data_IF_619887653484
#
_entry.id   IF_619887653484
#
_cell.length_a   1.000
_cell.length_b   1.000
_cell.length_c   1.000
_cell.angle_alpha   90.00
_cell.angle_beta   90.00
_cell.angle_gamma   90.00
#
_symmetry.space_group_name_H-M   'P 1'
#
loop_
_entity.id
_entity.type
_entity.pdbx_description
1 polymer ?
#
# COMPACT_ATOMS: atom_id res chain seq x y z
N UNK A 1 11.69 18.11 -12.23
CA UNK A 1 11.94 17.11 -11.37
C UNK A 1 10.47 16.63 -11.56
N UNK A 2 10.34 16.46 -12.98
CA UNK A 2 8.45 15.61 -13.24
C UNK A 2 9.38 13.85 -14.16
N UNK A 3 9.33 13.11 -13.10
CA UNK A 3 9.37 12.15 -14.12
C UNK A 3 8.21 11.51 -14.61
N UNK A 4 8.32 11.60 -15.61
CA UNK A 4 7.18 11.43 -16.69
C UNK A 4 6.00 10.16 -15.99
N UNK A 5 4.99 10.54 -15.65
CA UNK A 5 4.07 9.70 -14.82
C UNK A 5 3.33 8.60 -16.05
N UNK A 6 3.20 7.33 -15.74
CA UNK A 6 2.43 6.80 -16.53
C UNK A 6 0.54 7.66 -16.44
N UNK A 7 0.04 7.87 -17.38
CA UNK A 7 -1.28 8.16 -16.69
C UNK A 7 -2.12 7.49 -16.12
N UNK A 8 -1.85 5.73 -16.22
CA UNK A 8 -2.56 5.19 -15.93
C UNK A 8 -2.23 4.65 -14.13
N UNK A 9 -0.84 4.95 -13.90
CA UNK A 9 -0.17 5.29 -12.92
C UNK A 9 -0.76 6.51 -12.15
N UNK A 10 -0.70 7.58 -12.46
CA UNK A 10 -1.25 8.58 -11.81
C UNK A 10 -2.94 8.70 -11.55
N UNK A 11 -3.87 7.69 -12.24
CA UNK A 11 -5.28 7.77 -11.78
C UNK A 11 -5.07 6.66 -10.69
N UNK A 12 -4.42 5.39 -10.69
CA UNK A 12 -4.81 4.65 -9.99
C UNK A 12 -3.93 5.00 -8.57
N UNK A 13 -2.97 6.18 -8.42
CA UNK A 13 -2.29 6.84 -7.26
C UNK A 13 -3.52 7.71 -6.63
N UNK A 14 -4.35 7.97 -7.30
CA UNK A 14 -5.21 9.17 -6.80
C UNK A 14 -6.34 8.40 -6.05
N UNK A 15 -6.72 6.91 -6.90
CA UNK A 15 -7.84 6.15 -6.29
C UNK A 15 -7.68 5.56 -4.88
N UNK A 16 -5.93 4.99 -4.88
CA UNK A 16 -5.51 4.55 -3.44
C UNK A 16 -5.59 6.07 -2.32
N UNK A 17 -5.18 7.04 -2.61
CA UNK A 17 -5.48 8.51 -2.03
C UNK A 17 -7.12 8.28 -1.65
N UNK A 18 -7.79 8.15 -2.45
CA UNK A 18 -9.41 8.39 -2.02
C UNK A 18 -9.80 7.07 -0.90
N UNK A 19 -9.38 6.01 -1.75
CA UNK A 19 -9.53 4.95 -0.74
C UNK A 19 -9.11 5.18 0.67
N UNK A 20 -7.83 5.70 1.25
CA UNK A 20 -7.25 6.39 2.58
C UNK A 20 -8.08 7.08 3.20
N UNK A 21 -9.00 7.93 2.21
CA UNK A 21 -9.83 8.86 2.98
C UNK A 21 -11.23 7.69 3.85
N UNK A 22 -11.51 6.86 2.97
CA UNK A 22 -12.37 5.76 3.51
C UNK A 22 -12.04 5.05 5.10
N UNK A 23 -10.96 4.75 4.85
CA UNK A 23 -9.72 3.98 5.89
C UNK A 23 -9.59 5.31 7.18
N UNK A 24 -9.74 6.50 7.31
CA UNK A 24 -9.39 7.68 7.79
C UNK A 24 -10.92 7.58 8.44
N UNK A 25 -12.13 7.72 7.81
CA UNK A 25 -13.10 7.98 8.31
C UNK A 25 -13.65 6.51 9.45
N UNK A 26 -13.14 5.83 9.11
CA UNK A 26 -14.03 4.50 9.74
C UNK A 26 -12.70 4.56 11.17
N UNK A 27 -11.21 4.46 11.26
CA UNK A 27 -10.64 4.72 12.12
C UNK A 27 -11.15 6.41 13.16
N UNK A 28 -11.77 7.46 12.21
CA UNK A 28 -12.64 8.71 13.39
C UNK A 28 -13.19 8.60 13.82
N UNK A 29 -14.52 7.81 13.58
CA UNK A 29 -15.24 7.28 14.24
C UNK A 29 -15.56 6.03 15.39
N UNK A 30 -15.97 6.81 16.15
CA UNK A 30 -16.19 6.16 17.45
C UNK A 30 -17.03 4.53 17.19
N UNK A 31 -16.33 3.35 18.12
CA UNK A 31 -17.16 2.54 17.80
C UNK A 31 -18.53 2.12 18.15
N UNK A 32 -18.93 3.24 19.14
CA UNK A 32 -20.49 2.82 18.92
C UNK A 32 -20.99 3.76 17.95
N UNK A 33 -20.80 4.46 17.06
CA UNK A 33 -21.37 5.09 16.07
C UNK A 33 -21.24 4.29 14.73
N UNK A 34 -20.12 3.29 14.75
CA UNK A 34 -19.76 2.43 13.53
C UNK A 34 -21.03 2.36 12.56
N UNK A 35 -22.19 1.78 13.16
CA UNK A 35 -23.37 1.53 12.48
C UNK A 35 -23.96 2.41 11.49
N UNK A 36 -23.26 3.85 11.71
CA UNK A 36 -23.40 4.87 10.46
C UNK A 36 -22.77 4.64 9.51
N UNK A 37 -21.64 4.15 9.40
CA UNK A 37 -20.93 3.81 8.41
C UNK A 37 -20.94 3.49 7.34
N UNK A 38 -21.09 3.41 5.97
CA UNK A 38 -21.72 2.91 4.58
C UNK A 38 -20.30 2.23 3.84
N UNK A 39 -20.56 0.84 3.71
CA UNK A 39 -19.60 0.18 2.77
C UNK A 39 -19.11 0.87 1.64
N UNK A 40 -17.65 0.83 1.56
CA UNK A 40 -16.40 1.71 0.41
C UNK A 40 -16.65 3.14 0.23
N UNK A 41 -17.74 3.97 1.28
CA UNK A 41 -17.35 5.50 0.96
C UNK A 41 -17.35 5.94 2.96
N UNK A 42 -17.28 5.40 3.94
CA UNK A 42 -16.96 5.32 4.78
C UNK A 42 -16.49 3.94 5.90
N UNK A 43 -16.51 3.23 5.69
CA UNK A 43 -16.53 1.78 5.63
C UNK A 43 -15.03 1.18 4.59
N UNK A 44 -14.14 0.48 5.13
CA UNK A 44 -13.33 -0.22 4.69
C UNK A 44 -13.90 -1.78 4.47
N UNK A 45 -13.78 -2.30 3.02
CA UNK A 45 -14.50 -3.54 2.54
C UNK A 45 -13.17 -4.50 2.08
N UNK A 46 -13.85 -6.02 2.31
CA UNK A 46 -12.25 -6.66 1.65
C UNK A 46 -12.74 -6.57 -0.14
N UNK A 47 -13.79 -5.50 -1.04
CA UNK A 47 -13.50 -5.34 -2.42
C UNK A 47 -12.59 -4.29 -2.38
N UNK A 48 -12.23 -3.34 -1.39
CA UNK A 48 -10.73 -2.79 -1.61
C UNK A 48 -10.07 -3.25 -1.77
N UNK A 49 -9.92 -4.23 -0.84
CA UNK A 49 -8.41 -5.13 -0.94
C UNK A 49 -7.98 -5.98 -2.07
N UNK A 50 -9.18 -6.67 -3.03
CA UNK A 50 -9.02 -6.98 -4.10
C UNK A 50 -8.74 -6.67 -5.51
N UNK A 51 -8.42 -5.48 -5.97
CA UNK A 51 -7.69 -4.30 -6.83
C UNK A 51 -5.99 -4.09 -6.34
N UNK A 52 -6.03 -4.41 -4.92
CA UNK A 52 -4.69 -4.13 -4.68
C UNK A 52 -3.89 -5.83 -5.35
N UNK A 53 -4.39 -6.69 -4.46
CA UNK A 53 -3.85 -8.36 -4.86
C UNK A 53 -3.80 -8.75 -6.23
N UNK A 54 -4.46 -7.92 -7.21
CA UNK A 54 -4.69 -8.20 -8.20
C UNK A 54 -3.77 -7.38 -9.18
N UNK A 55 -3.49 -6.16 -8.96
CA UNK A 55 -2.45 -5.20 -9.31
C UNK A 55 -0.30 -6.11 -8.69
N UNK A 56 -0.90 -7.01 -7.66
CA UNK A 56 0.52 -7.16 -7.10
C UNK A 56 0.14 -8.40 -7.80
N UNK A 57 -0.39 -9.54 -8.27
CA UNK A 57 -0.19 -10.54 -9.12
C UNK A 57 -0.16 -10.30 -10.38
N UNK A 58 -0.35 -9.21 -11.26
CA UNK A 58 0.21 -8.83 -12.70
C UNK A 58 1.29 -8.51 -12.23
N UNK A 59 2.07 -7.64 -11.74
CA UNK A 59 2.99 -7.02 -11.51
C UNK A 59 4.33 -8.06 -11.67
N UNK A 60 4.15 -8.99 -10.16
CA UNK A 60 4.61 -10.18 -10.22
C UNK A 60 4.69 -11.32 -11.83
N UNK A 61 3.63 -11.25 -11.99
CA UNK A 61 3.56 -11.92 -13.35
C UNK A 61 4.93 -11.42 -14.35
N UNK A 62 4.94 -10.31 -14.84
CA UNK A 62 5.72 -9.54 -15.81
C UNK A 62 6.86 -9.10 -15.26
N UNK A 63 7.38 -9.07 -13.58
CA UNK A 63 8.40 -8.50 -13.45
C UNK A 63 9.37 -9.68 -12.77
N UNK A 64 8.60 -10.91 -11.87
CA UNK A 64 9.14 -11.52 -11.10
C UNK A 64 9.31 -11.14 -9.96
N UNK A 65 9.61 -12.32 -8.45
CA UNK A 65 9.74 -11.64 -7.27
C UNK A 65 11.22 -11.41 -7.20
N UNK A 66 12.29 -10.48 -6.95
CA UNK A 66 13.50 -10.60 -6.53
C UNK A 66 13.61 -11.89 -5.29
N UNK A 67 14.99 -12.24 -5.21
CA UNK A 67 15.14 -13.36 -4.16
C UNK A 67 16.15 -12.89 -3.30
N UNK A 68 15.99 -11.50 -3.15
CA UNK A 68 17.29 -10.95 -2.01
C UNK A 68 16.58 -9.34 -1.71
N UNK A 69 16.66 -9.18 -0.24
CA UNK A 69 16.22 -7.30 0.14
C UNK A 69 16.68 -6.49 -1.50
N UNK A 70 15.63 -5.92 -1.47
CA UNK A 70 16.15 -4.79 -2.82
C UNK A 70 16.60 -3.15 -1.81
N UNK A 71 17.59 -2.77 -2.44
CA UNK A 71 17.61 -1.37 -1.99
C UNK A 71 16.54 -0.17 -2.19
N UNK A 72 16.01 0.47 -1.61
CA UNK A 72 14.89 1.31 -1.83
C UNK A 72 15.91 2.69 -3.29
N UNK A 73 14.86 2.86 -4.30
CA UNK A 73 14.81 4.12 -4.54
C UNK A 73 16.05 4.17 -5.61
N UNK A 74 16.34 3.62 -6.88
CA UNK A 74 17.18 3.59 -7.32
C UNK A 74 16.52 4.73 -8.75
N UNK A 75 15.37 5.07 -9.00
CA UNK A 75 15.04 6.30 -9.25
C UNK A 75 13.69 7.04 -8.35
N UNK A 76 13.57 8.27 -8.87
CA UNK A 76 12.83 9.65 -7.91
C UNK A 76 11.07 9.02 -7.76
N UNK A 77 10.71 8.17 -9.05
CA UNK A 77 9.31 7.57 -8.83
C UNK A 77 9.36 6.25 -7.97
N UNK A 78 10.37 5.19 -7.67
CA UNK A 78 10.94 4.17 -7.00
C UNK A 78 10.78 4.55 -5.65
N UNK A 79 11.65 5.38 -5.69
CA UNK A 79 11.94 5.80 -4.19
C UNK A 79 10.42 7.04 -3.19
N UNK A 80 9.86 7.54 -3.82
CA UNK A 80 8.95 8.02 -3.81
C UNK A 80 8.07 7.32 -3.09
N UNK A 81 7.55 6.27 -4.07
CA UNK A 81 7.14 5.00 -4.01
C UNK A 81 7.28 4.15 -2.20
N UNK A 82 8.80 4.01 -2.07
CA UNK A 82 8.84 3.25 -1.08
C UNK A 82 9.22 4.03 0.06
N UNK A 83 8.87 5.84 0.19
CA UNK A 83 8.55 6.43 1.41
C UNK A 83 7.35 6.29 1.84
N UNK A 84 6.28 6.44 0.53
CA UNK A 84 4.80 6.11 0.75
C UNK A 84 4.34 4.81 1.45
N UNK A 85 5.08 3.58 1.59
CA UNK A 85 5.47 2.51 2.24
C UNK A 85 5.61 2.46 2.85
N UNK A 86 6.82 3.10 3.67
CA UNK A 86 7.21 3.32 5.15
C UNK A 86 6.22 3.74 5.69
N UNK A 87 5.94 4.72 5.24
CA UNK A 87 4.76 5.60 5.93
C UNK A 87 3.30 4.86 6.23
N UNK A 88 2.69 3.87 4.98
CA UNK A 88 1.53 2.92 5.47
C UNK A 88 1.81 2.18 6.19
N UNK A 89 3.40 1.20 6.07
CA UNK A 89 3.48 0.56 7.32
C UNK A 89 3.82 1.23 8.77
N UNK A 90 3.85 2.18 8.50
CA UNK A 90 3.51 3.23 10.15
C UNK A 90 2.24 3.45 10.41
N UNK A 91 1.22 4.13 9.24
CA UNK A 91 0.04 3.91 9.80
C UNK A 91 -0.82 2.27 10.30
N UNK A 92 -0.40 1.11 9.55
CA UNK A 92 -0.79 -0.28 9.86
C UNK A 92 -0.51 -0.39 11.45
N UNK A 93 0.64 -0.31 11.37
CA UNK A 93 0.85 -0.60 13.11
C UNK A 93 0.13 0.14 14.37
N UNK A 94 -0.13 1.46 13.93
CA UNK A 94 -1.00 2.52 14.54
C UNK A 94 -2.41 1.78 14.46
N UNK A 95 -2.65 1.31 13.68
CA UNK A 95 -4.41 0.84 13.08
C UNK A 95 -4.17 -0.62 14.32
N UNK A 96 -3.48 -1.72 13.81
CA UNK A 96 -3.20 -2.22 14.66
C UNK A 96 -3.84 -2.35 15.95
N UNK A 97 -3.03 -0.93 16.38
CA UNK A 97 -3.02 -1.05 17.95
C UNK A 97 -4.85 -0.34 18.17
N UNK A 98 -5.01 0.59 17.70
CA UNK A 98 -6.11 1.28 17.64
C UNK A 98 -7.33 0.63 17.84
N UNK A 99 -7.03 -0.31 16.89
CA UNK A 99 -8.12 -1.41 16.32
C UNK A 99 -8.51 -2.25 17.80
N UNK A 100 -7.23 -2.87 18.56
CA UNK A 100 -7.56 -3.66 19.31
C UNK A 100 -8.06 -2.81 20.77
N UNK A 101 -6.98 -1.27 21.23
CA UNK A 101 -7.72 -0.88 22.02
C UNK A 101 -9.11 -0.62 22.20
N UNK A 102 -9.86 -0.07 21.11
CA UNK A 102 -11.24 0.06 20.88
C UNK A 102 -12.08 -1.08 21.13
N UNK A 103 -11.29 -2.13 20.62
CA UNK A 103 -12.49 -3.50 20.45
C UNK A 103 -13.53 -3.27 18.87
N UNK A 104 -12.33 -2.81 17.97
CA UNK A 104 -12.85 -2.76 16.43
C UNK A 104 -12.48 -4.14 15.54
N UNK A 105 -13.57 -5.11 16.25
CA UNK A 105 -14.00 -6.17 15.66
C UNK A 105 -13.80 -6.41 14.19
N UNK A 106 -13.15 -6.97 13.29
CA UNK A 106 -13.74 -7.78 11.88
C UNK A 106 -13.52 -6.01 10.84
N UNK A 107 -12.76 -5.69 11.21
CA UNK A 107 -12.10 -4.02 10.23
C UNK A 107 -11.39 -4.49 9.19
N UNK A 108 -11.68 -4.13 8.01
CA UNK A 108 -10.71 -4.37 7.00
C UNK A 108 -9.63 -3.19 6.72
N UNK A 109 -9.63 -1.97 7.70
CA UNK A 109 -8.42 -1.77 7.71
C UNK A 109 -6.74 -1.62 7.71
N UNK A 110 -7.00 -2.92 8.43
CA UNK A 110 -5.40 -3.43 8.80
C UNK A 110 -5.38 -4.36 7.50
N UNK A 111 -6.30 -5.31 7.23
CA UNK A 111 -5.89 -6.15 5.79
C UNK A 111 -5.54 -5.13 4.76
N UNK A 112 -6.60 -3.81 4.57
CA UNK A 112 -6.14 -3.07 3.81
C UNK A 112 -4.83 -2.31 3.51
N UNK A 113 -4.58 -1.54 4.66
CA UNK A 113 -3.23 -1.11 4.51
C UNK A 113 -1.93 -1.97 4.43
N UNK A 114 -1.99 -3.15 4.91
CA UNK A 114 -1.21 -4.28 4.77
C UNK A 114 -1.09 -4.51 3.28
N UNK A 115 -1.86 -4.89 2.54
CA UNK A 115 -1.74 -5.22 0.68
C UNK A 115 -1.48 -3.67 0.28
N UNK A 116 -2.14 -2.76 0.52
CA UNK A 116 -1.27 -1.77 0.17
C UNK A 116 -0.04 -1.31 0.30
N UNK A 117 0.82 -1.45 1.34
CA UNK A 117 2.07 -1.05 1.43
C UNK A 117 2.79 -2.39 0.70
N UNK A 118 2.37 -3.88 0.03
CA UNK A 118 2.63 -5.05 -0.76
C UNK A 118 2.61 -4.40 -2.05
N UNK A 119 2.06 -3.73 -2.46
CA UNK A 119 1.64 -3.04 -3.89
C UNK A 119 2.19 -1.96 -4.11
N UNK A 120 2.40 -1.07 -3.09
CA UNK A 120 3.77 0.08 -2.96
C UNK A 120 4.75 -0.14 -3.10
N UNK A 121 5.44 -1.51 -2.64
CA UNK A 121 6.38 -2.04 -2.96
C UNK A 121 6.73 -2.70 -4.06
N UNK A 122 5.72 -3.47 -5.01
CA UNK A 122 5.57 -4.29 -6.37
C UNK A 122 5.75 -3.06 -6.98
N UNK A 123 4.89 -1.35 -7.58
CA UNK A 123 5.07 -0.64 -7.74
C UNK A 123 6.58 0.21 -7.98
N UNK A 124 7.12 0.52 -6.92
CA UNK A 124 8.20 0.78 -6.73
C UNK A 124 9.37 -0.36 -7.60
N UNK A 125 9.37 -1.58 -7.75
CA UNK A 125 9.96 -2.51 -8.41
C UNK A 125 9.51 -2.15 -9.87
N UNK A 126 8.51 -2.45 -10.14
CA UNK A 126 8.24 -1.84 -11.54
C UNK A 126 8.68 -1.06 -12.04
N UNK A 127 8.65 0.18 -11.56
CA UNK A 127 8.92 1.15 -11.73
C UNK A 127 10.78 1.28 -11.87
N UNK A 128 11.40 0.65 -11.91
CA UNK A 128 12.88 0.69 -11.61
C UNK A 128 13.17 -0.28 -12.93
N UNK A 129 14.74 0.08 -13.48
CA UNK A 129 15.14 -1.29 -14.68
C UNK A 129 15.79 -2.22 -13.96
N UNK A 130 16.16 -2.26 -12.76
CA UNK A 130 16.93 -3.15 -12.13
C UNK A 130 17.04 -3.04 -10.90
N UNK A 131 16.57 -4.35 -10.33
CA UNK A 131 17.18 -4.18 -8.79
C UNK A 131 18.19 -4.42 -7.96
N UNK A 132 18.59 -3.84 -6.75
CA UNK A 132 19.70 -3.02 -6.58
C UNK A 132 19.72 -4.38 -5.27
N UNK A 133 20.58 -5.32 -5.22
CA UNK A 133 20.38 -5.59 -4.08
C UNK A 133 21.29 -5.35 -2.81
N UNK A 134 20.57 -5.75 -1.52
CA UNK A 134 20.59 -5.17 -0.56
C UNK A 134 22.28 -5.94 -0.06
N UNK A 135 23.06 -6.98 -0.40
CA UNK A 135 23.97 -7.42 -0.72
C UNK A 135 24.83 -6.81 -1.69
N UNK A 136 25.75 -5.90 -1.35
CA UNK A 136 26.84 -5.28 -2.60
C UNK A 136 26.95 -7.05 -3.20
N UNK A 137 27.59 -6.81 -4.51
CA UNK A 137 27.53 -8.20 -5.29
C UNK A 137 29.18 -7.74 -5.05
N UNK A 138 29.92 -8.81 -4.40
CA UNK A 138 30.84 -9.60 -4.40
C UNK A 138 30.66 -11.05 -4.14
N UNK A 139 30.44 -11.33 -5.78
CA UNK A 139 30.03 -12.92 -5.84
C UNK A 139 30.67 -13.42 -6.99
N UNK A 140 31.68 -13.73 -7.41
CA UNK A 140 32.28 -14.86 -8.07
C UNK A 140 31.46 -14.84 -9.98
#
# INVERSE_FOLDING_TARGET
LAAATDPDLEGLLLDLQRQLFVVGAELATAPANHHKLQPGVSRVTAEMVVPLEEEIDRIEAERGMPTEFVVPGQNALAAALDVARTVVRRAERRAVTHTAAHGIEGSMVVPYLNRLADYLWMAAREAETTWEPSRGGTGA
#
